data_IF_552540930128
#
_entry.id   IF_552540930128
#
_cell.length_a   1.000
_cell.length_b   1.000
_cell.length_c   1.000
_cell.angle_alpha   90.00
_cell.angle_beta   90.00
_cell.angle_gamma   90.00
#
_symmetry.space_group_name_H-M   'P 1'
#
loop_
_entity.id
_entity.type
_entity.pdbx_description
1 polymer ?
#
# COMPACT_ATOMS: atom_id res chain seq x y z
N UNK A 1 -11.91 -43.63 51.55
CA UNK A 1 -12.53 -44.88 51.79
C UNK A 1 -14.07 -44.37 50.76
N UNK A 2 -14.13 -45.58 49.85
CA UNK A 2 -15.63 -45.81 49.22
C UNK A 2 -16.63 -44.79 48.88
N UNK A 3 -16.63 -45.06 47.18
CA UNK A 3 -17.47 -45.11 46.15
C UNK A 3 -19.22 -45.34 46.85
N UNK A 4 -20.10 -45.25 46.39
CA UNK A 4 -20.67 -45.84 44.99
C UNK A 4 -21.61 -44.57 43.97
N UNK A 5 -21.05 -44.58 43.02
CA UNK A 5 -22.09 -44.93 41.54
C UNK A 5 -23.71 -44.44 41.29
N UNK A 6 -24.09 -44.22 40.09
CA UNK A 6 -25.40 -44.12 39.98
C UNK A 6 -25.51 -43.94 38.56
N UNK A 7 -25.74 -45.21 37.33
CA UNK A 7 -25.90 -45.79 36.50
C UNK A 7 -27.58 -44.60 35.75
N UNK A 8 -27.97 -44.21 35.05
CA UNK A 8 -28.78 -44.34 34.10
C UNK A 8 -28.73 -43.02 33.28
N UNK A 9 -28.99 -43.12 31.79
CA UNK A 9 -29.68 -44.39 30.69
C UNK A 9 -29.62 -43.80 29.41
N UNK A 10 -29.61 -44.89 28.26
CA UNK A 10 -29.02 -44.85 27.18
C UNK A 10 -30.82 -44.48 26.60
N UNK A 11 -30.78 -43.33 25.85
CA UNK A 11 -31.95 -42.46 25.01
C UNK A 11 -31.27 -43.19 23.35
N UNK A 12 -31.98 -44.06 22.82
CA UNK A 12 -31.21 -44.36 21.08
C UNK A 12 -32.99 -43.68 20.46
N UNK A 13 -32.36 -42.55 20.21
CA UNK A 13 -33.46 -42.04 18.96
C UNK A 13 -32.91 -42.30 17.83
N UNK A 14 -33.86 -42.87 17.20
CA UNK A 14 -33.52 -43.39 15.60
C UNK A 14 -34.14 -42.68 14.93
N UNK A 15 -33.34 -41.68 14.41
CA UNK A 15 -33.88 -40.95 13.49
C UNK A 15 -33.62 -41.50 11.71
N UNK A 16 -34.55 -41.16 11.65
CA UNK A 16 -34.70 -41.46 9.83
C UNK A 16 -34.13 -40.55 8.91
N UNK A 17 -33.11 -41.39 8.40
CA UNK A 17 -32.47 -40.95 7.54
C UNK A 17 -33.00 -40.68 6.12
N UNK A 18 -33.41 -39.43 5.48
CA UNK A 18 -34.29 -39.41 4.35
C UNK A 18 -32.95 -39.10 3.25
N UNK A 19 -32.38 -40.28 2.40
CA UNK A 19 -31.35 -40.19 1.52
C UNK A 19 -32.11 -39.13 0.54
N UNK A 20 -31.94 -37.77 0.43
CA UNK A 20 -31.92 -36.70 -0.20
C UNK A 20 -31.09 -37.42 -1.64
N UNK A 21 -31.61 -37.66 -2.42
CA UNK A 21 -30.58 -37.70 -3.73
C UNK A 21 -29.64 -36.22 -4.05
N UNK A 22 -28.41 -36.15 -3.82
CA UNK A 22 -27.51 -35.34 -4.17
C UNK A 22 -27.34 -35.08 -5.57
N UNK A 23 -28.14 -34.44 -6.50
CA UNK A 23 -28.03 -33.67 -7.62
C UNK A 23 -26.45 -33.33 -7.68
N UNK A 24 -25.36 -33.79 -8.23
CA UNK A 24 -24.41 -33.09 -8.22
C UNK A 24 -24.71 -31.93 -9.20
N UNK A 25 -25.01 -31.00 -8.62
CA UNK A 25 -24.79 -29.77 -9.48
C UNK A 25 -23.10 -29.78 -9.39
N UNK A 26 -22.41 -30.59 -10.74
CA UNK A 26 -20.75 -29.70 -11.27
C UNK A 26 -21.32 -28.17 -11.47
N UNK A 27 -21.50 -27.41 -10.04
CA UNK A 27 -20.48 -25.98 -10.04
C UNK A 27 -19.26 -25.79 -10.78
N UNK A 28 -19.61 -26.15 -12.66
CA UNK A 28 -18.78 -25.32 -13.47
C UNK A 28 -18.14 -23.94 -12.17
N UNK A 29 -17.20 -23.44 -11.91
CA UNK A 29 -16.65 -22.41 -11.48
C UNK A 29 -16.35 -21.71 -12.92
N UNK A 30 -17.57 -21.23 -13.34
CA UNK A 30 -16.96 -20.30 -13.85
C UNK A 30 -16.47 -19.02 -12.90
N UNK A 31 -14.92 -19.14 -13.27
CA UNK A 31 -14.01 -18.33 -12.85
C UNK A 31 -15.04 -17.31 -13.51
N UNK A 32 -15.26 -16.20 -13.33
CA UNK A 32 -15.76 -15.18 -13.47
C UNK A 32 -14.83 -14.37 -14.04
N UNK A 33 -14.84 -14.56 -15.50
CA UNK A 33 -13.68 -13.99 -16.59
C UNK A 33 -13.97 -12.27 -16.64
N UNK A 34 -15.14 -12.10 -15.49
CA UNK A 34 -15.15 -10.58 -15.54
C UNK A 34 -14.21 -9.66 -14.36
N UNK A 35 -12.79 -10.48 -14.26
CA UNK A 35 -11.64 -9.79 -14.72
C UNK A 35 -11.20 -8.85 -15.51
N UNK A 36 -12.25 -8.71 -16.16
CA UNK A 36 -11.86 -8.10 -17.89
C UNK A 36 -13.17 -7.00 -18.28
N UNK A 37 -13.59 -7.33 -17.61
CA UNK A 37 -14.95 -5.84 -17.96
C UNK A 37 -14.93 -4.79 -16.80
N UNK A 38 -14.33 -4.39 -16.25
CA UNK A 38 -13.94 -2.82 -16.31
C UNK A 38 -13.81 -2.42 -17.66
N UNK A 39 -15.11 -1.63 -17.60
CA UNK A 39 -15.08 -0.56 -19.19
C UNK A 39 -13.67 -0.08 -19.68
N UNK A 40 -14.53 -0.09 -20.84
CA UNK A 40 -13.13 0.30 -22.16
C UNK A 40 -12.35 1.40 -22.00
N UNK A 41 -11.71 1.64 -20.84
CA UNK A 41 -10.35 2.07 -20.81
C UNK A 41 -9.40 1.90 -21.71
N UNK A 42 -8.94 2.82 -21.83
CA UNK A 42 -8.08 2.82 -22.96
C UNK A 42 -6.97 1.68 -22.33
N UNK A 43 -5.95 0.66 -23.34
CA UNK A 43 -4.94 0.15 -23.55
C UNK A 43 -3.99 0.40 -22.05
N UNK A 44 -3.72 1.82 -22.32
CA UNK A 44 -2.92 2.27 -21.68
C UNK A 44 -2.96 2.98 -20.58
N UNK A 45 -4.68 1.99 -19.76
CA UNK A 45 -4.77 2.78 -18.21
C UNK A 45 -4.34 1.45 -17.55
N UNK A 46 -3.67 2.44 -16.06
CA UNK A 46 -3.11 1.23 -15.27
C UNK A 46 -3.80 0.53 -14.53
N UNK A 47 -3.50 -1.23 -14.92
CA UNK A 47 -3.81 -2.47 -14.09
C UNK A 47 -3.89 -2.39 -12.94
N UNK A 48 -4.51 -3.20 -11.96
CA UNK A 48 -4.71 -3.26 -10.86
C UNK A 48 -3.10 -4.05 -10.39
N UNK A 49 -3.06 -3.61 -9.42
CA UNK A 49 -1.85 -4.87 -9.21
C UNK A 49 -2.24 -5.99 -8.47
N UNK A 50 -2.83 -5.75 -7.91
CA UNK A 50 -3.58 -7.24 -7.05
C UNK A 50 -4.37 -8.27 -8.11
N UNK A 51 -5.11 -7.50 -9.01
CA UNK A 51 -5.58 -8.63 -10.42
C UNK A 51 -4.23 -8.99 -11.33
N UNK A 52 -3.35 -8.00 -11.64
CA UNK A 52 -2.10 -8.54 -12.63
C UNK A 52 -1.46 -9.61 -12.03
N UNK A 53 -1.19 -9.56 -10.74
CA UNK A 53 -0.40 -11.09 -10.14
C UNK A 53 -1.38 -11.87 -9.88
N UNK A 54 -2.43 -12.10 -9.18
CA UNK A 54 -3.36 -12.77 -8.76
C UNK A 54 -4.01 -13.62 -10.41
N UNK A 55 -4.36 -12.80 -11.43
CA UNK A 55 -4.44 -13.27 -12.96
C UNK A 55 -3.18 -14.21 -13.22
N UNK A 56 -1.67 -14.04 -12.92
CA UNK A 56 -0.31 -14.57 -13.12
C UNK A 56 -0.28 -13.58 -14.81
N UNK A 57 -0.58 -12.53 -14.79
CA UNK A 57 -0.23 -11.55 -15.80
C UNK A 57 1.27 -11.29 -15.61
N UNK A 58 1.73 -11.18 -14.36
CA UNK A 58 3.12 -11.02 -14.30
C UNK A 58 3.13 -11.36 -12.99
N UNK A 59 4.90 -11.86 -12.60
CA UNK A 59 5.36 -12.23 -11.35
C UNK A 59 6.30 -11.15 -10.95
N UNK A 60 6.37 -11.13 -9.76
CA UNK A 60 7.77 -10.34 -8.78
C UNK A 60 8.79 -10.10 -9.88
N UNK A 61 9.44 -9.13 -9.83
CA UNK A 61 10.98 -9.31 -10.95
C UNK A 61 10.41 -9.05 -12.25
N UNK A 62 9.66 -9.62 -13.07
CA UNK A 62 9.20 -8.85 -14.25
C UNK A 62 9.29 -7.66 -14.89
N UNK A 63 9.55 -6.71 -13.95
CA UNK A 63 9.14 -5.30 -14.08
C UNK A 63 10.01 -4.31 -13.56
N UNK A 64 9.82 -3.72 -12.30
CA UNK A 64 10.45 -2.65 -12.07
C UNK A 64 10.04 -2.58 -10.01
N UNK A 65 9.30 -3.68 -9.99
CA UNK A 65 9.01 -4.04 -8.44
C UNK A 65 10.92 -3.89 -7.61
N UNK A 66 10.71 -3.08 -6.99
CA UNK A 66 11.36 -2.83 -5.67
C UNK A 66 11.28 -3.59 -4.06
N UNK A 67 12.06 -4.69 -3.84
CA UNK A 67 11.93 -5.31 -3.26
C UNK A 67 12.93 -5.41 -2.02
N UNK A 68 13.02 -4.64 -1.04
CA UNK A 68 13.81 -3.99 -0.23
C UNK A 68 14.52 -5.74 0.68
N UNK A 69 14.04 -5.92 1.01
CA UNK A 69 13.56 -7.21 1.80
C UNK A 69 13.20 -8.96 1.58
N UNK A 70 13.29 -8.84 0.01
CA UNK A 70 12.75 -10.11 -0.62
C UNK A 70 11.71 -10.79 -0.20
N UNK A 71 11.15 -10.07 1.23
CA UNK A 71 10.44 -11.39 1.57
C UNK A 71 8.74 -10.31 1.64
N UNK A 72 8.50 -8.93 1.62
CA UNK A 72 7.45 -8.32 1.79
C UNK A 72 7.04 -7.57 -0.11
N UNK A 73 6.08 -8.44 -0.58
CA UNK A 73 5.86 -7.70 -1.82
C UNK A 73 4.48 -7.22 -1.56
N UNK A 74 4.26 -6.04 -1.11
CA UNK A 74 3.40 -4.83 -1.48
C UNK A 74 2.12 -4.91 -2.03
N UNK A 75 2.76 -4.93 -3.84
CA UNK A 75 1.82 -4.93 -4.90
C UNK A 75 0.67 -6.08 -4.93
N UNK A 76 1.40 -7.56 -4.41
CA UNK A 76 0.49 -8.74 -4.52
C UNK A 76 -1.11 -8.51 -3.64
N UNK A 77 -1.16 -7.10 -3.19
CA UNK A 77 -1.87 -7.48 -1.90
C UNK A 77 -3.31 -5.69 -2.79
N UNK A 78 -2.85 -4.93 -3.06
CA UNK A 78 -2.75 -3.25 -3.38
C UNK A 78 -3.49 -3.68 -4.80
N UNK A 79 -5.16 -3.36 -4.37
CA UNK A 79 -6.27 -3.47 -5.15
C UNK A 79 -6.19 -2.92 -6.17
N UNK A 80 -5.99 -1.19 -6.09
CA UNK A 80 -6.25 -0.27 -6.77
C UNK A 80 -4.89 -0.13 -8.18
N UNK A 81 -5.41 0.58 -9.11
CA UNK A 81 -4.25 1.25 -9.93
C UNK A 81 -3.36 1.65 -10.38
N UNK A 82 -3.24 2.46 -8.77
CA UNK A 82 -2.61 3.71 -8.88
C UNK A 82 -0.71 3.98 -9.07
N UNK A 83 -0.39 4.40 -9.67
CA UNK A 83 1.02 4.46 -9.44
C UNK A 83 2.24 4.79 -8.57
N UNK A 84 3.33 3.68 -8.27
CA UNK A 84 4.20 3.43 -7.40
C UNK A 84 5.66 3.75 -7.82
N UNK A 85 6.84 4.43 -7.09
CA UNK A 85 7.56 5.26 -7.72
C UNK A 85 8.73 3.57 -7.52
N UNK A 86 9.07 3.70 -8.54
CA UNK A 86 10.44 3.08 -9.05
C UNK A 86 11.54 2.52 -8.22
N UNK A 87 12.06 3.46 -7.28
CA UNK A 87 13.13 4.04 -6.44
C UNK A 87 12.65 4.61 -5.00
N UNK A 88 12.54 4.09 -3.80
CA UNK A 88 12.40 4.22 -2.74
C UNK A 88 13.50 5.12 -2.00
N UNK A 89 14.54 5.55 -2.91
CA UNK A 89 15.39 6.44 -2.87
C UNK A 89 14.30 7.72 -3.21
N UNK A 90 13.68 8.25 -4.12
CA UNK A 90 13.73 9.23 -4.67
C UNK A 90 12.84 10.24 -3.91
N UNK A 91 13.80 11.40 -3.54
CA UNK A 91 12.83 12.38 -2.74
C UNK A 91 11.81 12.82 -3.37
N UNK A 92 11.77 12.90 -4.94
CA UNK A 92 10.58 13.52 -5.60
C UNK A 92 9.39 12.31 -5.93
N UNK A 93 8.48 12.72 -6.18
CA UNK A 93 7.36 11.53 -6.93
C UNK A 93 7.68 11.54 -8.58
N UNK A 94 7.62 12.63 -8.62
CA UNK A 94 7.01 13.55 -10.35
C UNK A 94 7.49 12.70 -11.48
N UNK A 95 9.07 12.07 -11.10
CA UNK A 95 9.69 11.90 -12.46
C UNK A 95 10.05 10.01 -12.54
N UNK A 96 9.16 9.69 -11.56
CA UNK A 96 9.84 8.00 -11.19
C UNK A 96 8.39 7.12 -10.78
N UNK A 97 7.32 7.12 -11.22
CA UNK A 97 6.23 6.30 -10.53
C UNK A 97 5.90 6.08 -12.23
N UNK A 98 5.28 4.39 -11.96
CA UNK A 98 5.02 3.56 -12.81
C UNK A 98 3.43 2.55 -12.43
N UNK A 99 3.53 1.75 -13.64
CA UNK A 99 2.02 0.87 -13.08
C UNK A 99 2.13 -0.45 -14.63
N UNK A 100 1.39 -1.48 -14.56
CA UNK A 100 1.41 -2.19 -15.26
C UNK A 100 0.12 -1.75 -16.17
N UNK A 101 0.26 -1.87 -17.48
CA UNK A 101 -0.67 -1.64 -18.51
C UNK A 101 -0.77 -2.92 -19.28
N UNK A 102 -1.68 -2.99 -20.11
CA UNK A 102 -2.07 -4.06 -21.63
C UNK A 102 -0.69 -4.15 -22.31
N UNK A 103 -0.76 -4.50 -22.60
CA UNK A 103 0.72 -4.97 -24.13
C UNK A 103 -0.01 -4.34 -25.08
N UNK A 104 -1.06 -4.13 -25.43
CA UNK A 104 -1.34 -3.02 -26.39
C UNK A 104 -1.24 -1.82 -26.10
N UNK A 105 -1.35 -1.36 -25.18
CA UNK A 105 -0.76 0.31 -25.22
C UNK A 105 0.91 0.56 -25.70
N UNK A 106 0.46 0.92 -26.60
CA UNK A 106 1.55 1.95 -27.56
C UNK A 106 2.44 2.95 -26.91
N UNK A 107 1.72 3.46 -25.74
CA UNK A 107 2.61 4.60 -25.21
C UNK A 107 3.17 4.34 -23.71
N UNK A 108 4.17 3.66 -23.98
CA UNK A 108 4.68 3.16 -22.72
C UNK A 108 5.42 4.34 -21.70
N UNK A 109 5.56 5.69 -22.63
CA UNK A 109 6.63 6.59 -21.82
C UNK A 109 7.63 6.21 -21.30
N UNK A 110 8.47 5.75 -21.82
CA UNK A 110 9.82 5.37 -21.15
C UNK A 110 9.79 3.63 -20.50
N UNK A 111 8.44 2.95 -20.81
CA UNK A 111 8.22 1.84 -20.27
C UNK A 111 8.46 0.29 -21.07
N UNK A 112 8.28 -0.24 -20.64
CA UNK A 112 8.50 -1.46 -21.72
C UNK A 112 7.52 -2.77 -21.80
N UNK A 113 7.57 -3.55 -22.25
CA UNK A 113 6.87 -4.74 -22.52
C UNK A 113 7.20 -5.86 -21.53
N UNK A 114 6.58 -6.08 -21.04
CA UNK A 114 6.48 -7.78 -20.03
C UNK A 114 6.74 -8.58 -20.80
N UNK A 115 5.71 -8.98 -21.25
CA UNK A 115 5.11 -10.17 -22.03
C UNK A 115 3.84 -9.69 -22.83
N UNK A 116 3.28 -11.00 -23.51
CA UNK A 116 2.69 -11.01 -24.69
C UNK A 116 1.17 -10.27 -23.80
N UNK A 117 0.87 -9.82 -22.66
CA UNK A 117 -0.35 -9.74 -21.65
C UNK A 117 -0.58 -8.72 -21.17
N UNK A 118 0.61 -8.10 -20.48
CA UNK A 118 1.19 -7.26 -20.04
C UNK A 118 2.44 -5.96 -21.11
N UNK A 119 1.98 -4.75 -19.93
CA UNK A 119 3.64 -3.92 -20.66
C UNK A 119 3.64 -3.22 -19.09
N UNK A 120 4.60 -2.25 -18.48
CA UNK A 120 4.74 -1.30 -17.84
C UNK A 120 4.96 0.02 -18.46
N UNK A 121 4.52 1.27 -18.09
CA UNK A 121 4.54 2.25 -18.10
C UNK A 121 5.25 3.53 -17.40
N UNK A 122 5.56 4.17 -17.52
CA UNK A 122 5.98 5.42 -16.55
C UNK A 122 4.77 6.26 -16.41
N UNK A 123 3.90 6.83 -14.82
CA UNK A 123 3.14 7.60 -15.17
C UNK A 123 3.36 8.86 -15.28
N UNK A 124 2.12 9.30 -16.02
CA UNK A 124 2.34 10.98 -15.56
C UNK A 124 1.35 12.16 -14.77
N UNK A 125 2.28 12.31 -14.22
CA UNK A 125 0.97 13.25 -13.10
C UNK A 125 -0.03 14.38 -13.82
N UNK A 126 -1.18 14.56 -13.64
CA UNK A 126 -2.36 14.90 -14.12
C UNK A 126 -3.28 13.94 -15.09
N UNK A 127 -2.16 12.68 -15.52
CA UNK A 127 -2.95 11.56 -16.00
C UNK A 127 -3.55 10.36 -15.80
N UNK A 128 -2.47 10.01 -14.41
CA UNK A 128 -2.22 8.67 -14.06
C UNK A 128 -2.70 9.45 -12.80
N UNK A 129 -3.58 8.55 -11.74
CA UNK A 129 -3.30 8.57 -10.80
C UNK A 129 -2.52 7.94 -9.46
N UNK A 130 -1.96 8.73 -8.65
CA UNK A 130 -0.66 8.11 -8.25
C UNK A 130 -0.72 7.94 -6.80
N UNK A 131 -0.29 6.70 -6.05
CA UNK A 131 -0.47 6.98 -4.78
C UNK A 131 0.26 8.14 -4.12
N UNK A 132 1.26 8.66 -4.22
CA UNK A 132 1.55 9.92 -3.54
C UNK A 132 0.95 10.81 -3.57
N UNK A 133 0.21 11.16 -4.09
CA UNK A 133 -1.14 12.21 -3.90
C UNK A 133 -1.85 11.80 -3.40
N UNK A 134 -3.05 10.50 -2.79
CA UNK A 134 -3.34 10.06 -1.61
C UNK A 134 -2.97 11.06 -0.30
N UNK A 135 -4.39 11.60 0.05
CA UNK A 135 -4.62 12.38 2.06
C UNK A 135 -3.96 11.31 2.30
N UNK A 136 -3.58 11.48 3.39
CA UNK A 136 -2.56 10.34 4.50
C UNK A 136 -4.00 9.25 4.90
N UNK A 137 -4.83 10.05 5.13
CA UNK A 137 -6.44 9.28 5.98
C UNK A 137 -6.90 8.59 4.44
N UNK A 138 -6.89 8.62 3.25
CA UNK A 138 -7.41 7.74 2.29
C UNK A 138 -6.55 6.43 2.01
N UNK A 139 -5.19 6.94 2.45
CA UNK A 139 -4.20 5.86 2.11
C UNK A 139 -4.71 4.73 3.19
N UNK A 140 -4.84 5.18 4.12
CA UNK A 140 -4.80 4.37 5.43
C UNK A 140 -6.49 3.10 5.77
N UNK A 141 -7.07 4.51 4.84
CA UNK A 141 -8.84 3.92 4.59
C UNK A 141 -8.36 2.39 3.65
N UNK A 142 -7.08 2.28 2.64
CA UNK A 142 -7.10 2.08 1.41
C UNK A 142 -6.17 0.68 2.37
N UNK A 143 -5.35 0.70 3.10
CA UNK A 143 -4.57 -0.32 3.59
C UNK A 143 -5.10 -1.67 4.32
N UNK A 144 -6.31 -0.41 5.00
CA UNK A 144 -7.84 -1.15 6.18
C UNK A 144 -8.42 -2.33 5.23
N UNK A 145 -8.75 -1.43 4.20
CA UNK A 145 -9.69 -2.53 3.05
C UNK A 145 -8.97 -3.04 2.55
N UNK A 146 -7.96 -3.10 2.49
CA UNK A 146 -7.00 -4.19 1.32
C UNK A 146 -6.17 -5.62 2.83
N UNK A 147 -5.88 -5.16 3.91
CA UNK A 147 -5.68 -6.32 4.68
C UNK A 147 -4.22 -5.69 5.40
N UNK A 148 -3.33 -4.95 4.13
CA UNK A 148 -2.27 -4.63 4.19
C UNK A 148 -1.85 -4.07 5.71
N UNK A 149 -1.48 -4.26 7.13
CA UNK A 149 -1.47 -3.53 7.96
C UNK A 149 -0.75 -4.33 8.75
N UNK A 150 0.12 -5.69 8.25
CA UNK A 150 1.40 -6.30 8.48
C UNK A 150 3.03 -4.85 9.00
N UNK A 151 2.59 -4.37 7.83
CA UNK A 151 3.74 -3.48 7.47
C UNK A 151 3.25 -1.99 6.79
N UNK A 152 2.51 -0.99 7.64
CA UNK A 152 1.70 -0.10 6.87
C UNK A 152 3.09 0.81 6.51
N UNK A 153 3.98 0.84 6.72
CA UNK A 153 5.16 1.51 6.56
C UNK A 153 5.57 1.57 5.20
N UNK A 154 5.84 0.47 4.25
CA UNK A 154 6.22 0.29 2.71
C UNK A 154 5.52 1.44 1.77
N UNK A 155 3.73 1.21 2.18
CA UNK A 155 3.22 2.07 1.14
C UNK A 155 3.57 3.48 1.20
N UNK A 156 3.60 4.33 2.03
CA UNK A 156 3.89 5.49 2.01
C UNK A 156 5.68 5.51 1.57
N UNK A 157 6.40 4.79 2.09
CA UNK A 157 7.67 4.69 1.13
C UNK A 157 7.80 4.46 0.26
N UNK A 158 6.90 3.94 -1.02
CA UNK A 158 6.82 3.62 -2.18
C UNK A 158 6.06 4.86 -2.71
N UNK A 159 5.23 5.40 -2.05
CA UNK A 159 4.40 6.64 -2.59
C UNK A 159 5.00 8.50 -2.42
N UNK A 160 5.27 8.50 -1.11
CA UNK A 160 5.40 9.60 -1.15
C UNK A 160 7.07 10.11 -0.95
N UNK A 161 7.30 11.75 -1.26
CA UNK A 161 8.11 11.82 -1.24
C UNK A 161 8.66 12.29 0.54
N UNK A 162 9.97 12.06 0.47
CA UNK A 162 10.98 12.26 1.89
C UNK A 162 11.66 13.39 1.85
N UNK A 163 11.36 14.57 2.73
CA UNK A 163 11.92 14.99 3.66
C UNK A 163 13.76 14.92 3.75
N UNK A 164 14.35 15.70 3.55
CA UNK A 164 15.81 15.43 3.94
C UNK A 164 16.45 15.83 4.59
N UNK A 165 15.70 15.95 5.94
CA UNK A 165 15.67 16.54 7.17
C UNK A 165 14.87 15.78 8.10
N UNK A 166 15.66 15.25 9.93
CA UNK A 166 15.16 14.77 10.60
C UNK A 166 13.29 15.53 11.04
N UNK A 167 12.50 14.55 11.77
CA UNK A 167 11.74 15.03 12.57
C UNK A 167 11.70 15.65 13.79
N UNK A 168 12.80 15.61 14.54
CA UNK A 168 13.70 16.13 15.50
C UNK A 168 13.66 17.60 15.58
N UNK A 169 14.36 17.77 13.93
CA UNK A 169 14.92 19.25 13.58
C UNK A 169 13.76 20.21 12.99
N UNK A 170 12.71 19.57 12.76
CA UNK A 170 10.98 20.10 12.46
C UNK A 170 10.00 20.43 13.26
N UNK A 171 10.44 19.66 14.37
CA UNK A 171 8.49 18.83 15.11
C UNK A 171 8.59 20.05 15.54
N UNK A 172 9.22 21.47 15.85
CA UNK A 172 8.29 22.95 16.06
C UNK A 172 7.78 23.28 15.77
N UNK A 173 7.85 23.01 14.15
CA UNK A 173 6.69 24.01 13.19
C UNK A 173 5.47 23.22 14.11
N UNK A 174 5.11 21.88 14.29
CA UNK A 174 3.95 21.47 15.07
C UNK A 174 3.66 21.69 16.25
N UNK A 175 4.18 22.41 16.98
CA UNK A 175 4.06 22.86 18.28
C UNK A 175 5.07 21.74 19.46
N UNK A 176 5.74 20.87 18.76
CA UNK A 176 6.47 19.75 19.69
C UNK A 176 8.09 19.84 19.33
N UNK A 177 8.87 19.34 20.26
CA UNK A 177 10.22 19.18 20.33
C UNK A 177 10.96 20.51 20.32
N UNK A 178 12.15 20.92 20.04
CA UNK A 178 13.18 21.91 19.80
C UNK A 178 12.73 23.19 19.28
N UNK A 179 13.46 24.68 19.19
CA UNK A 179 13.18 25.52 18.32
C UNK A 179 14.33 24.99 17.09
N UNK A 180 13.31 25.09 16.07
CA UNK A 180 14.05 24.85 14.58
C UNK A 180 14.11 26.26 14.10
N UNK A 181 15.27 26.15 13.40
CA UNK A 181 15.60 27.06 12.28
C UNK A 181 14.67 27.75 11.45
N UNK A 182 15.14 29.11 10.68
CA UNK A 182 14.28 30.07 10.26
C UNK A 182 13.84 29.02 8.60
N UNK A 183 15.04 28.72 8.04
CA UNK A 183 15.52 27.90 6.91
C UNK A 183 14.40 26.63 7.08
N UNK A 184 14.51 25.84 7.84
CA UNK A 184 13.33 24.42 8.54
C UNK A 184 12.18 25.47 8.34
N UNK A 185 11.83 26.36 9.37
CA UNK A 185 10.60 26.60 9.01
C UNK A 185 9.85 27.23 7.86
N UNK A 186 10.70 27.47 7.02
CA UNK A 186 10.53 28.04 4.91
C UNK A 186 10.09 27.00 4.61
N UNK A 187 10.87 25.51 5.01
CA UNK A 187 10.86 25.01 4.09
C UNK A 187 9.31 23.97 4.67
N UNK A 188 9.34 24.10 5.89
CA UNK A 188 7.59 23.54 6.46
C UNK A 188 6.36 23.79 5.79
N UNK A 189 6.42 25.39 5.56
CA UNK A 189 5.97 25.94 4.95
C UNK A 189 5.61 25.38 3.72
N UNK A 190 6.40 25.46 2.64
CA UNK A 190 6.36 25.28 1.37
C UNK A 190 5.83 23.60 1.04
N UNK A 191 6.16 22.71 2.12
CA UNK A 191 5.74 21.40 2.53
C UNK A 191 4.15 21.73 2.53
N UNK A 192 3.93 21.78 3.20
CA UNK A 192 2.73 22.66 3.67
C UNK A 192 1.51 23.14 3.01
N UNK A 193 2.08 24.27 2.63
CA UNK A 193 1.15 24.53 0.99
C UNK A 193 1.25 24.36 0.08
N UNK A 194 2.38 23.15 -0.28
CA UNK A 194 2.48 22.29 -1.73
C UNK A 194 1.07 21.45 -1.68
N UNK A 195 0.08 21.12 -0.39
CA UNK A 195 -1.17 20.34 -0.48
C UNK A 195 -0.71 18.97 -1.00
N UNK A 196 0.61 18.54 -0.50
CA UNK A 196 1.16 16.99 -1.21
C UNK A 196 1.67 16.14 0.13
N UNK A 197 1.44 15.05 0.16
CA UNK A 197 2.07 14.07 1.53
C UNK A 197 2.96 14.60 1.77
N UNK A 198 4.24 14.66 2.85
CA UNK A 198 5.49 14.37 2.54
C UNK A 198 5.54 13.87 3.95
N UNK A 199 6.74 12.81 4.06
CA UNK A 199 7.18 12.08 4.71
C UNK A 199 8.66 12.70 5.47
N UNK A 200 8.27 12.52 6.72
CA UNK A 200 9.48 13.01 7.34
C UNK A 200 10.32 11.99 8.68
N UNK A 201 11.40 11.31 8.29
CA UNK A 201 11.77 10.27 8.85
C UNK A 201 12.31 10.88 10.29
N UNK A 202 12.01 9.48 11.71
CA UNK A 202 12.77 10.42 13.08
C UNK A 202 14.34 9.97 12.81
N UNK A 203 14.94 9.27 11.76
CA UNK A 203 16.40 9.23 11.55
C UNK A 203 16.62 9.34 9.95
N UNK A 204 17.62 10.04 9.85
CA UNK A 204 18.08 9.58 8.33
C UNK A 204 19.22 8.67 8.42
N UNK A 205 19.95 8.52 9.37
CA UNK A 205 21.06 7.23 9.80
C UNK A 205 20.48 6.20 10.04
N UNK A 206 21.68 4.95 9.31
CA UNK A 206 21.44 3.47 9.41
C UNK A 206 21.47 2.92 8.33
N UNK A 207 21.49 1.26 8.40
CA UNK A 207 21.10 1.00 7.18
C UNK A 207 20.04 1.63 6.19
N UNK A 208 20.80 1.82 5.56
CA UNK A 208 19.68 2.45 4.58
C UNK A 208 20.25 4.06 3.89
N UNK A 209 20.87 4.81 4.55
CA UNK A 209 21.48 5.76 4.37
C UNK A 209 20.34 7.07 3.68
N UNK A 210 19.30 6.49 3.83
CA UNK A 210 17.97 7.32 3.50
C UNK A 210 17.40 6.27 2.09
N UNK A 211 17.85 5.79 2.26
CA UNK A 211 17.02 4.44 1.51
C UNK A 211 17.14 3.06 1.63
N UNK A 212 16.69 1.83 1.24
CA UNK A 212 15.09 1.22 0.99
C UNK A 212 14.55 0.90 2.49
N UNK A 213 15.15 1.87 3.32
CA UNK A 213 14.41 1.02 4.90
C UNK A 213 14.01 2.95 5.41
N UNK A 214 14.03 3.60 3.95
CA UNK A 214 13.52 5.68 4.30
C UNK A 214 13.95 5.98 5.47
N UNK A 215 13.61 5.65 6.56
CA UNK A 215 13.90 6.09 8.16
C UNK A 215 14.56 5.21 8.57
N UNK A 216 15.74 5.32 9.17
CA UNK A 216 16.14 4.80 10.46
C UNK A 216 15.57 4.54 11.59
N UNK A 217 16.60 3.20 12.50
CA UNK A 217 15.93 3.19 13.98
C UNK A 217 15.48 4.46 14.37
N UNK A 218 13.97 4.66 14.79
CA UNK A 218 12.74 3.21 15.40
C UNK A 218 11.50 2.90 14.07
N UNK A 219 12.48 3.32 13.01
CA UNK A 219 11.63 3.44 11.38
C UNK A 219 10.34 3.19 11.33
N UNK A 220 9.79 4.88 12.46
CA UNK A 220 8.57 5.69 12.17
C UNK A 220 8.84 6.06 11.59
N UNK A 221 7.51 6.63 10.72
CA UNK A 221 7.51 7.98 9.63
C UNK A 221 6.72 8.57 10.11
N UNK A 222 7.10 10.27 10.21
CA UNK A 222 5.63 11.28 10.40
C UNK A 222 5.43 11.83 8.85
N UNK A 223 4.29 11.66 8.72
CA UNK A 223 3.78 12.31 7.51
C UNK A 223 2.83 13.76 7.87
N UNK A 224 3.40 14.81 7.22
CA UNK A 224 2.92 15.89 6.46
C UNK A 224 2.07 16.23 5.71
N UNK A 225 0.64 16.79 5.81
CA UNK A 225 -0.20 17.33 4.86
C UNK A 225 -1.31 17.81 5.32
N UNK A 226 -0.88 18.95 4.31
CA UNK A 226 -1.60 20.00 4.53
C UNK A 226 -1.37 20.56 6.11
N UNK A 227 -2.32 21.29 6.89
CA UNK A 227 -2.31 21.04 8.53
C UNK A 227 -2.47 19.62 9.16
N UNK A 228 -2.31 18.95 8.89
CA UNK A 228 -2.24 17.71 9.31
C UNK A 228 -0.79 16.89 9.70
N UNK A 229 -1.16 16.45 10.79
CA UNK A 229 0.36 15.61 11.26
C UNK A 229 -0.01 13.91 11.28
N UNK A 230 0.93 13.11 10.78
CA UNK A 230 0.31 11.58 11.31
C UNK A 230 1.54 11.07 11.35
N UNK A 231 1.38 9.97 12.33
CA UNK A 231 2.28 8.39 12.85
C UNK A 231 2.15 7.51 12.30
N UNK A 232 3.35 6.90 11.51
CA UNK A 232 2.93 5.75 10.87
C UNK A 232 4.08 5.06 11.41
N UNK A 233 3.82 4.11 13.04
CA UNK A 233 4.96 3.28 13.20
C UNK A 233 4.92 2.14 12.64
N UNK A 234 6.79 1.53 12.70
CA UNK A 234 6.53 0.08 12.57
C UNK A 234 6.04 -0.74 13.17
N UNK A 235 5.19 -1.68 11.99
CA UNK A 235 4.40 -2.59 12.68
C UNK A 235 2.89 -1.95 13.75
N UNK A 236 2.93 -0.80 13.60
CA UNK A 236 1.57 -0.30 14.31
C UNK A 236 0.27 0.46 13.21
N UNK A 237 -0.38 0.80 13.75
CA UNK A 237 -1.66 1.60 13.26
C UNK A 237 -1.37 2.48 12.62
N UNK A 238 -1.36 3.02 11.67
CA UNK A 238 -1.08 4.58 11.75
C UNK A 238 -2.38 5.78 12.15
N UNK A 239 -1.97 6.27 12.59
CA UNK A 239 -3.08 7.20 13.44
C UNK A 239 -2.54 9.12 13.23
N UNK A 240 -3.77 9.56 13.02
CA UNK A 240 -3.76 11.28 12.98
C UNK A 240 -3.45 11.62 14.21
N UNK A 241 -2.66 12.88 14.17
CA UNK A 241 -1.92 13.00 16.00
C UNK A 241 -2.23 14.90 15.47
N UNK A 242 -2.62 15.35 14.82
CA UNK A 242 -2.66 16.76 14.74
C UNK A 242 -3.78 16.86 13.48
N UNK A 243 -4.85 17.83 13.40
CA UNK A 243 -5.31 18.54 12.28
C UNK A 243 -6.20 17.90 11.16
N UNK A 244 -6.53 16.48 12.16
CA UNK A 244 -7.43 15.88 11.33
C UNK A 244 -9.15 15.98 11.70
N UNK A 245 -9.97 16.15 10.87
CA UNK A 245 -11.46 16.28 11.17
C UNK A 245 -11.87 14.80 11.64
N UNK A 246 -12.28 14.57 12.56
CA UNK A 246 -12.88 13.40 13.20
C UNK A 246 -14.19 13.19 12.75
#
# INVERSE_FOLDING_TARGET
MVSPSSLRAACLLLGTWRLAAAQDTTSLLQVDASLGRESSQGSCTCLGWKSVYQGGLAKVGDAREYLPHGEYEPYTSLGENYCLKFDFASHTIEDYTWCYVSAECGSLNGGSKVNDKVSWKTCQAGQDTLYGQLPPGEMVALLKKTGWIKDPTLIPVSAYAYATFEWDSVSAFYGTGPSMSPAQEETMVRIRDSGMPTMICDSLGGYGNGHPDACGPPYSLKMVYKNQLWSWPHFGEPSCIKGCDK
#
